data_IF_053567015338
#
_entry.id   IF_053567015338
#
_cell.length_a   1.000
_cell.length_b   1.000
_cell.length_c   1.000
_cell.angle_alpha   90.00
_cell.angle_beta   90.00
_cell.angle_gamma   90.00
#
_symmetry.space_group_name_H-M   'P 1'
#
loop_
_entity.id
_entity.type
_entity.pdbx_description
1 polymer ?
#
# COMPACT_ATOMS: atom_id res chain seq x y z
N UNK A 1 -63.78 -12.17 -27.07
CA UNK A 1 -62.53 -12.89 -28.09
C UNK A 1 -61.60 -11.78 -28.25
N UNK A 2 -60.55 -12.62 -28.75
CA UNK A 2 -59.08 -11.83 -28.68
C UNK A 2 -58.48 -11.21 -27.73
N UNK A 3 -57.41 -12.05 -26.90
CA UNK A 3 -56.04 -11.43 -26.36
C UNK A 3 -55.43 -10.97 -27.48
N UNK A 4 -54.26 -9.90 -27.22
CA UNK A 4 -53.12 -10.30 -28.10
C UNK A 4 -52.24 -9.20 -26.78
N UNK A 5 -51.26 -9.74 -26.72
CA UNK A 5 -50.17 -9.09 -25.78
C UNK A 5 -48.88 -8.59 -26.70
N UNK A 6 -48.60 -7.50 -25.85
CA UNK A 6 -46.92 -6.90 -26.00
C UNK A 6 -46.65 -5.52 -25.83
N UNK A 7 -46.29 -5.30 -24.63
CA UNK A 7 -44.83 -5.50 -24.71
C UNK A 7 -44.12 -5.07 -22.91
N UNK A 8 -43.85 -6.18 -22.73
CA UNK A 8 -42.54 -6.43 -21.38
C UNK A 8 -41.25 -5.46 -22.16
N UNK A 9 -40.89 -4.27 -22.49
CA UNK A 9 -39.75 -3.50 -22.30
C UNK A 9 -38.89 -3.87 -21.48
N UNK A 10 -38.01 -4.83 -21.34
CA UNK A 10 -37.03 -5.01 -20.57
C UNK A 10 -35.36 -3.94 -20.82
N UNK A 11 -35.44 -2.77 -20.24
CA UNK A 11 -34.07 -2.14 -20.07
C UNK A 11 -33.74 -2.40 -18.88
N UNK A 12 -32.81 -2.43 -18.38
CA UNK A 12 -31.13 -2.89 -18.68
C UNK A 12 -30.65 -1.80 -17.91
N UNK A 13 -30.16 -1.75 -16.79
CA UNK A 13 -28.89 -1.38 -16.22
C UNK A 13 -29.02 -0.12 -15.87
N UNK A 14 -29.18 0.47 -14.61
CA UNK A 14 -29.08 2.06 -14.64
C UNK A 14 -27.98 2.31 -13.15
N UNK A 15 -27.26 1.30 -12.52
CA UNK A 15 -26.41 1.61 -11.39
C UNK A 15 -25.43 2.59 -11.54
N UNK A 16 -25.61 3.96 -11.38
CA UNK A 16 -24.93 4.73 -11.18
C UNK A 16 -24.53 4.84 -9.56
N UNK A 17 -23.32 4.15 -9.09
CA UNK A 17 -22.54 4.72 -8.07
C UNK A 17 -21.92 5.87 -8.38
N UNK A 18 -22.72 6.89 -8.52
CA UNK A 18 -21.48 7.74 -8.43
C UNK A 18 -20.72 8.19 -6.64
N UNK A 19 -20.09 7.58 -6.77
CA UNK A 19 -18.59 7.46 -5.22
C UNK A 19 -17.83 8.74 -5.60
N UNK A 20 -18.45 9.50 -4.78
CA UNK A 20 -17.35 10.67 -4.48
C UNK A 20 -15.84 10.72 -4.07
N UNK A 21 -15.07 10.47 -4.76
CA UNK A 21 -13.80 10.38 -4.48
C UNK A 21 -13.26 11.68 -4.01
N UNK A 22 -13.40 11.60 -2.45
CA UNK A 22 -12.43 12.83 -1.69
C UNK A 22 -11.35 12.42 -1.81
N UNK A 23 -10.59 13.53 -2.45
CA UNK A 23 -8.71 12.67 -2.88
C UNK A 23 -7.98 13.92 -1.73
N UNK A 24 -8.11 12.92 -0.76
CA UNK A 24 -7.55 13.00 0.68
C UNK A 24 -6.00 13.08 -0.07
N UNK A 25 -5.12 13.85 -0.09
CA UNK A 25 -3.53 13.88 -0.27
C UNK A 25 -3.07 13.34 0.93
N UNK A 26 -2.84 12.05 0.93
CA UNK A 26 -1.83 11.49 1.54
C UNK A 26 -0.61 11.66 1.56
N UNK A 27 0.35 12.06 1.58
CA UNK A 27 2.14 12.08 1.49
C UNK A 27 1.64 10.83 1.05
N UNK A 28 2.55 10.36 -0.54
CA UNK A 28 2.10 9.29 -0.84
C UNK A 28 3.72 8.32 0.06
N UNK A 29 2.84 7.27 0.78
CA UNK A 29 4.56 5.71 1.35
C UNK A 29 4.78 5.04 0.17
N UNK A 30 6.08 4.92 0.85
CA UNK A 30 6.82 3.88 -0.46
C UNK A 30 5.97 2.56 -0.69
N UNK A 31 5.21 2.33 0.41
CA UNK A 31 4.67 0.98 0.13
C UNK A 31 3.48 1.87 -0.91
N UNK A 32 2.82 2.93 -0.74
CA UNK A 32 1.58 3.19 -1.76
C UNK A 32 2.35 3.20 -3.13
N UNK A 33 3.23 4.15 -3.28
CA UNK A 33 4.18 4.19 -4.36
C UNK A 33 4.27 2.90 -4.82
N UNK A 34 4.68 2.15 -4.57
CA UNK A 34 5.16 0.52 -5.18
C UNK A 34 3.52 0.11 -5.50
N UNK A 35 2.56 0.00 -4.86
CA UNK A 35 1.23 -0.61 -5.39
C UNK A 35 0.92 -0.18 -6.59
N UNK A 36 1.37 1.44 -6.48
CA UNK A 36 0.67 2.11 -7.78
C UNK A 36 1.46 1.80 -9.33
N UNK A 37 2.70 2.03 -8.97
CA UNK A 37 3.62 1.31 -10.02
C UNK A 37 3.41 -0.02 -10.31
N UNK A 38 3.62 -0.78 -9.32
CA UNK A 38 3.11 -2.35 -9.80
C UNK A 38 1.73 -3.00 -10.65
N UNK A 39 0.96 -1.82 -10.20
CA UNK A 39 -0.64 -1.91 -10.74
C UNK A 39 -0.49 -1.08 -12.35
N UNK A 40 -0.22 -0.56 -12.10
CA UNK A 40 0.09 0.23 -13.62
C UNK A 40 1.23 -0.63 -14.54
N UNK A 41 2.04 -1.22 -14.36
CA UNK A 41 2.78 -2.21 -15.14
C UNK A 41 1.76 -3.62 -15.08
N UNK A 42 0.72 -4.29 -14.23
CA UNK A 42 0.06 -5.13 -14.31
C UNK A 42 -0.92 -5.13 -15.29
N UNK A 43 -1.16 -3.54 -15.40
CA UNK A 43 -2.60 -3.72 -16.62
C UNK A 43 -1.89 -3.18 -17.93
N UNK A 44 -0.66 -2.56 -17.57
CA UNK A 44 0.17 -2.40 -19.44
C UNK A 44 0.14 -3.25 -20.03
N UNK A 45 -0.24 -3.09 -21.30
CA UNK A 45 -0.08 -3.61 -23.05
C UNK A 45 0.97 -3.75 -23.36
N UNK A 46 2.34 -2.75 -23.02
CA UNK A 46 3.29 -3.00 -23.47
C UNK A 46 4.64 -3.30 -22.86
N UNK A 47 5.81 -3.26 -23.19
CA UNK A 47 6.65 -4.06 -22.52
C UNK A 47 7.71 -2.53 -21.86
N UNK A 48 7.42 -1.51 -22.72
CA UNK A 48 8.37 -0.40 -21.90
C UNK A 48 7.49 0.24 -20.63
N UNK A 49 6.66 0.53 -20.90
CA UNK A 49 5.68 0.41 -19.78
C UNK A 49 5.97 -0.48 -18.56
N UNK A 50 5.58 -2.03 -18.89
CA UNK A 50 5.83 -2.85 -17.59
C UNK A 50 7.25 -2.36 -17.05
N UNK A 51 7.98 -2.97 -18.10
CA UNK A 51 9.49 -2.59 -17.46
C UNK A 51 9.60 -1.62 -16.50
N UNK A 52 9.58 -0.02 -17.13
CA UNK A 52 9.92 1.12 -16.16
C UNK A 52 8.71 0.65 -15.16
N UNK A 53 7.36 0.90 -14.76
CA UNK A 53 6.45 0.63 -12.93
C UNK A 53 7.48 -0.64 -12.51
N UNK A 54 7.54 -1.38 -12.70
CA UNK A 54 7.95 -2.80 -12.41
C UNK A 54 9.48 -2.59 -11.52
N UNK A 55 10.26 -1.67 -12.22
CA UNK A 55 11.68 -1.28 -11.77
C UNK A 55 11.40 -0.07 -10.81
N UNK A 56 10.34 1.21 -10.98
CA UNK A 56 9.95 1.91 -9.77
C UNK A 56 9.37 1.09 -8.65
N UNK A 57 8.77 0.41 -9.02
CA UNK A 57 7.90 -0.47 -7.80
C UNK A 57 8.99 -0.76 -7.04
N UNK A 58 9.62 -1.17 -7.46
CA UNK A 58 11.15 -2.88 -6.95
C UNK A 58 12.59 -1.38 -5.94
N UNK A 59 12.24 -0.36 -6.26
CA UNK A 59 13.12 1.01 -5.77
C UNK A 59 12.60 1.34 -4.57
N UNK A 60 11.27 1.04 -4.53
CA UNK A 60 10.51 1.86 -3.18
C UNK A 60 10.44 0.26 -2.37
N UNK A 61 10.30 -0.71 -2.97
CA UNK A 61 10.21 -2.03 -1.86
C UNK A 61 11.45 -1.86 -1.42
N UNK A 62 12.80 -1.69 -1.96
CA UNK A 62 14.09 -1.91 -1.39
C UNK A 62 13.96 -0.33 -0.30
N UNK A 63 13.56 0.46 -0.38
CA UNK A 63 13.88 1.52 0.47
C UNK A 63 12.67 1.01 1.79
N UNK A 64 11.66 0.31 1.96
CA UNK A 64 10.72 -0.43 2.51
C UNK A 64 11.61 -1.65 3.19
N UNK A 65 12.24 -2.06 2.74
CA UNK A 65 12.77 -3.25 3.30
C UNK A 65 14.13 -2.55 4.22
N UNK A 66 14.81 -2.20 3.74
CA UNK A 66 15.79 -1.10 4.12
C UNK A 66 15.04 -0.78 5.72
N UNK A 67 14.40 0.19 6.03
CA UNK A 67 13.68 0.47 7.02
C UNK A 67 13.20 -0.45 7.95
N UNK A 68 12.69 -1.83 6.99
CA UNK A 68 11.82 -2.71 7.82
C UNK A 68 12.93 -3.69 8.79
N UNK A 69 14.47 -3.43 8.30
CA UNK A 69 15.77 -4.12 8.22
C UNK A 69 16.01 -4.04 9.74
N UNK A 70 16.05 -2.69 9.33
CA UNK A 70 16.31 -1.66 10.82
C UNK A 70 15.42 -1.80 12.12
N UNK A 71 14.70 -1.56 11.56
CA UNK A 71 13.47 -1.46 12.83
C UNK A 71 13.38 -2.79 13.71
N UNK A 72 13.51 -3.94 13.17
CA UNK A 72 13.47 -5.17 13.29
C UNK A 72 14.63 -5.05 14.34
N UNK A 73 15.98 -4.71 13.72
CA UNK A 73 17.29 -4.80 14.57
C UNK A 73 17.25 -4.04 15.92
N UNK A 74 16.69 -3.09 15.52
CA UNK A 74 16.39 -2.14 16.92
C UNK A 74 15.22 -2.84 17.76
N UNK A 75 14.35 -3.41 17.37
CA UNK A 75 13.36 -3.82 18.55
C UNK A 75 14.09 -5.09 19.09
N UNK A 76 15.39 -5.67 18.21
CA UNK A 76 16.16 -7.15 18.86
C UNK A 76 16.70 -6.52 19.97
N UNK A 77 17.18 -5.33 19.68
CA UNK A 77 18.26 -4.54 20.71
C UNK A 77 17.10 -4.04 22.11
N UNK A 78 15.93 -3.62 21.35
CA UNK A 78 15.02 -3.36 22.53
C UNK A 78 15.03 -4.28 23.64
N UNK A 79 14.79 -5.50 22.78
CA UNK A 79 14.18 -6.42 23.45
C UNK A 79 15.48 -7.24 24.37
N UNK A 80 16.63 -7.08 23.92
CA UNK A 80 18.05 -7.67 24.83
C UNK A 80 18.07 -6.58 26.14
N UNK A 81 17.96 -5.34 25.96
CA UNK A 81 18.43 -4.44 26.55
C UNK A 81 17.30 -4.48 27.92
N UNK A 82 15.99 -4.79 27.68
CA UNK A 82 14.57 -5.21 28.18
C UNK A 82 15.38 -6.30 29.56
N UNK A 83 15.50 -7.51 28.89
CA UNK A 83 15.79 -8.55 29.72
C UNK A 83 16.67 -8.92 30.37
N UNK A 84 17.54 -7.46 30.15
CA UNK A 84 19.04 -6.82 31.32
C UNK A 84 18.32 -6.25 32.51
N UNK A 85 17.03 -5.51 32.64
CA UNK A 85 17.04 -4.79 33.30
C UNK A 85 17.31 -3.11 32.68
N UNK A 86 17.68 -2.74 31.48
CA UNK A 86 18.65 -1.90 31.22
C UNK A 86 16.98 -0.71 30.60
N UNK A 87 16.08 -0.50 30.98
CA UNK A 87 14.92 0.46 31.04
C UNK A 87 15.34 1.09 29.68
N UNK A 88 16.08 2.28 30.13
CA UNK A 88 16.38 3.27 29.44
C UNK A 88 16.71 3.01 27.99
N UNK A 89 17.68 1.92 27.88
CA UNK A 89 18.50 2.01 26.56
C UNK A 89 17.13 1.09 25.65
N UNK A 90 16.36 0.02 26.54
CA UNK A 90 15.42 -0.71 25.61
C UNK A 90 13.96 0.42 24.88
N UNK A 91 14.15 1.45 25.95
CA UNK A 91 13.10 2.57 25.48
C UNK A 91 13.63 2.99 23.92
N UNK A 92 14.89 3.66 24.03
CA UNK A 92 15.43 4.12 23.30
C UNK A 92 15.46 3.32 21.86
N UNK A 93 15.57 2.00 21.88
CA UNK A 93 16.26 1.10 20.66
C UNK A 93 14.24 0.87 20.27
N UNK A 94 13.75 0.92 20.93
CA UNK A 94 11.80 0.97 20.43
C UNK A 94 11.53 2.34 20.14
N UNK A 95 12.03 3.76 20.03
CA UNK A 95 11.98 4.91 20.04
C UNK A 95 12.54 5.07 18.12
N UNK A 96 14.13 3.89 18.19
CA UNK A 96 14.64 4.04 16.84
C UNK A 96 13.76 2.81 15.82
N UNK A 97 13.18 1.89 16.43
CA UNK A 97 12.14 1.34 16.01
C UNK A 97 11.11 2.07 15.10
N UNK A 98 10.49 3.05 16.02
CA UNK A 98 9.67 3.85 15.51
C UNK A 98 9.96 4.73 14.45
N UNK A 99 11.13 5.60 14.58
CA UNK A 99 11.40 5.92 13.32
C UNK A 99 11.85 5.56 12.20
N UNK A 100 12.32 3.95 12.25
CA UNK A 100 12.67 3.26 10.97
C UNK A 100 10.81 2.83 10.38
N UNK A 101 10.04 2.39 11.10
CA UNK A 101 8.71 1.94 10.72
C UNK A 101 8.13 3.46 9.80
N UNK A 102 8.13 4.48 10.26
CA UNK A 102 7.53 5.75 10.36
C UNK A 102 8.15 5.78 8.59
N UNK A 103 9.62 5.99 8.42
CA UNK A 103 10.31 6.25 7.21
C UNK A 103 9.83 4.96 6.22
N UNK A 104 9.84 3.79 6.74
CA UNK A 104 9.02 2.39 5.71
C UNK A 104 8.08 3.15 5.18
N UNK A 105 7.00 3.89 5.89
CA UNK A 105 5.88 4.47 5.14
C UNK A 105 6.28 5.46 4.11
#
# INVERSE_FOLDING_TARGET
MKSIAKQLTSVGAGMLLSIAAIQVYAAESHIGLALEHAQTAAKAGDVNTIVNHADAAKSHIKVVDGHLKAAVTSLDEAAAHAKQGHTDLAKKSAEEAVLHLNAAQ
#
